data_IF_648152751246
#
_entry.id   IF_648152751246
#
_cell.length_a   1.000
_cell.length_b   1.000
_cell.length_c   1.000
_cell.angle_alpha   90.00
_cell.angle_beta   90.00
_cell.angle_gamma   90.00
#
_symmetry.space_group_name_H-M   'P 1'
#
loop_
_entity.id
_entity.type
_entity.pdbx_description
1 polymer ?
#
# COMPACT_ATOMS: atom_id res chain seq x y z
N UNK A 1 14.32 -1.35 -4.79
CA UNK A 1 12.84 -1.78 -4.77
C UNK A 1 12.04 -0.14 -5.52
N UNK A 2 12.77 0.85 -5.54
CA UNK A 2 12.07 2.46 -5.83
C UNK A 2 12.50 2.34 -7.05
N UNK A 3 12.82 1.99 -8.66
CA UNK A 3 13.02 1.45 -9.64
C UNK A 3 11.30 0.86 -9.81
N UNK A 4 11.31 -0.18 -9.72
CA UNK A 4 10.08 -1.40 -9.81
C UNK A 4 9.07 -0.62 -9.73
N UNK A 5 8.63 0.23 -8.95
CA UNK A 5 7.00 1.01 -8.15
C UNK A 5 6.70 1.96 -9.41
N UNK A 6 8.16 2.70 -10.08
CA UNK A 6 8.08 3.65 -10.46
C UNK A 6 7.84 3.91 -11.98
N UNK A 7 8.47 2.07 -12.72
CA UNK A 7 8.32 2.24 -14.16
C UNK A 7 7.03 2.29 -14.59
N UNK A 8 6.71 2.22 -16.00
CA UNK A 8 5.54 3.12 -16.63
C UNK A 8 4.85 1.44 -17.07
N UNK A 9 5.99 0.56 -17.29
CA UNK A 9 6.04 -0.77 -18.36
C UNK A 9 5.02 -2.09 -17.26
N UNK A 10 4.80 -2.04 -16.52
CA UNK A 10 4.70 -3.19 -14.94
C UNK A 10 3.28 -2.36 -15.10
N UNK A 11 2.22 -3.58 -15.17
CA UNK A 11 0.60 -3.56 -14.68
C UNK A 11 0.71 -3.25 -13.83
N UNK A 12 -0.15 -2.28 -13.08
CA UNK A 12 -1.03 -1.97 -11.94
C UNK A 12 -0.72 -3.53 -10.97
N UNK A 13 -1.76 -4.20 -11.72
CA UNK A 13 -2.00 -5.67 -11.02
C UNK A 13 -1.04 -6.03 -10.08
N UNK A 14 0.23 -6.14 -10.99
CA UNK A 14 1.24 -6.97 -10.59
C UNK A 14 2.21 -5.98 -9.40
N UNK A 15 1.98 -4.61 -8.98
CA UNK A 15 2.43 -3.93 -8.38
C UNK A 15 1.47 -3.94 -7.18
N UNK A 16 0.10 -3.85 -7.57
CA UNK A 16 -0.31 -4.80 -5.92
C UNK A 16 -0.28 -5.77 -5.67
N UNK A 17 0.01 -6.67 -6.58
CA UNK A 17 0.15 -7.96 -5.48
C UNK A 17 1.42 -8.02 -5.17
N UNK A 18 3.03 -7.66 -5.54
CA UNK A 18 3.80 -7.33 -4.95
C UNK A 18 4.03 -6.52 -3.70
N UNK A 19 3.22 -5.77 -3.71
CA UNK A 19 2.50 -4.83 -2.36
C UNK A 19 2.29 -5.61 -1.48
N UNK A 20 1.71 -6.58 -1.76
CA UNK A 20 0.73 -7.59 -0.86
C UNK A 20 2.29 -8.16 -0.17
N UNK A 21 2.48 -9.16 -0.89
CA UNK A 21 3.64 -9.70 -0.57
C UNK A 21 4.75 -9.20 0.34
N UNK A 22 4.81 -7.67 0.11
CA UNK A 22 5.88 -7.30 1.34
C UNK A 22 4.98 -6.62 2.59
N UNK A 23 4.24 -6.14 2.37
CA UNK A 23 3.45 -5.46 3.40
C UNK A 23 3.10 -6.46 4.13
N UNK A 24 2.56 -7.84 3.91
CA UNK A 24 2.23 -8.93 4.95
C UNK A 24 3.03 -9.89 5.22
N UNK A 25 4.56 -9.71 4.25
CA UNK A 25 5.46 -10.49 4.89
C UNK A 25 6.12 -9.80 6.04
N UNK A 26 6.06 -8.26 5.99
CA UNK A 26 6.21 -7.24 6.97
C UNK A 26 5.68 -7.34 8.31
N UNK A 27 4.33 -7.92 8.11
CA UNK A 27 3.17 -7.63 9.43
C UNK A 27 3.66 -8.96 10.07
N UNK A 28 3.91 -9.79 9.12
CA UNK A 28 3.44 -11.16 9.92
C UNK A 28 5.17 -11.34 10.72
N UNK A 29 6.15 -10.64 10.23
CA UNK A 29 7.33 -10.95 11.11
C UNK A 29 7.06 -10.06 12.07
N UNK A 30 6.31 -9.09 12.36
CA UNK A 30 6.24 -7.78 13.27
C UNK A 30 5.27 -8.14 14.22
N UNK A 31 4.11 -8.97 13.63
CA UNK A 31 3.61 -9.99 14.99
C UNK A 31 4.84 -11.02 15.86
N UNK A 32 5.26 -11.71 14.87
CA UNK A 32 6.16 -12.46 15.92
C UNK A 32 7.26 -11.76 16.42
N UNK A 33 8.13 -11.17 16.22
CA UNK A 33 8.68 -10.17 16.88
C UNK A 33 8.66 -8.89 17.86
N UNK A 34 7.55 -8.46 17.79
CA UNK A 34 7.29 -7.15 18.38
C UNK A 34 5.72 -7.16 19.10
N UNK A 35 5.38 -6.72 19.93
CA UNK A 35 4.24 -6.17 20.43
C UNK A 35 3.72 -5.16 19.82
N UNK A 36 2.78 -5.27 19.02
CA UNK A 36 1.56 -4.26 18.35
C UNK A 36 1.66 -2.95 19.31
N UNK A 37 1.79 -2.33 19.30
CA UNK A 37 1.66 -0.84 19.93
C UNK A 37 1.03 0.24 19.03
N UNK A 38 -0.38 0.78 19.40
CA UNK A 38 -0.75 1.47 18.72
C UNK A 38 -0.13 2.81 17.98
N UNK A 39 0.92 2.82 18.12
CA UNK A 39 2.18 3.68 17.36
C UNK A 39 3.00 3.05 16.15
N UNK A 40 2.96 1.72 16.00
CA UNK A 40 3.43 1.27 15.07
C UNK A 40 2.19 0.71 14.13
N UNK A 41 1.04 0.96 14.89
CA UNK A 41 -0.37 0.80 13.84
C UNK A 41 -0.62 1.87 12.91
N UNK A 42 -0.51 2.87 13.72
CA UNK A 42 -0.34 4.40 13.07
C UNK A 42 0.29 4.28 11.67
N UNK A 43 2.01 4.15 12.35
CA UNK A 43 2.75 3.84 11.10
C UNK A 43 2.71 3.52 9.88
N UNK A 44 1.62 2.51 10.27
CA UNK A 44 1.25 1.09 9.19
C UNK A 44 0.41 1.66 8.47
N UNK A 45 -0.64 1.89 8.64
CA UNK A 45 -1.40 3.05 7.71
C UNK A 45 -0.76 4.25 7.11
N UNK A 46 0.09 4.83 7.79
CA UNK A 46 0.45 5.98 7.07
C UNK A 46 1.36 5.54 6.04
N UNK A 47 2.12 4.36 6.26
CA UNK A 47 2.96 3.45 4.94
C UNK A 47 1.98 2.65 4.03
N UNK A 48 1.01 2.47 4.55
CA UNK A 48 0.08 1.90 3.12
C UNK A 48 -1.00 3.00 2.47
N UNK A 49 -1.20 3.98 2.83
CA UNK A 49 -1.38 5.62 2.15
C UNK A 49 -0.41 5.64 1.44
N UNK A 50 0.77 6.28 1.90
CA UNK A 50 1.98 6.57 1.35
C UNK A 50 1.87 5.81 -0.10
N UNK A 51 2.14 4.51 0.19
CA UNK A 51 2.41 3.16 -0.86
C UNK A 51 1.46 3.37 -2.01
N UNK A 52 0.03 3.38 -1.69
CA UNK A 52 -1.24 3.71 -2.56
C UNK A 52 -0.99 4.64 -3.28
N UNK A 53 -0.60 5.73 -2.80
CA UNK A 53 -0.42 6.93 -4.18
C UNK A 53 0.93 6.62 -5.00
N UNK A 54 1.72 6.14 -4.59
CA UNK A 54 2.60 6.00 -5.15
C UNK A 54 2.29 4.69 -6.13
N UNK A 55 1.68 3.86 -5.98
CA UNK A 55 1.52 2.88 -6.86
C UNK A 55 0.15 3.49 -8.20
N UNK A 56 -0.59 4.33 -7.65
CA UNK A 56 -1.95 5.15 -7.93
C UNK A 56 -1.05 6.31 -9.00
N UNK A 57 -0.14 6.39 -8.52
CA UNK A 57 0.53 7.71 -9.46
C UNK A 57 0.10 9.37 -8.81
N UNK A 58 -1.07 8.87 -7.82
CA UNK A 58 -1.38 10.45 -7.27
C UNK A 58 -0.65 11.41 -7.40
N UNK A 59 -0.58 12.56 -7.82
CA UNK A 59 0.28 14.13 -7.82
C UNK A 59 0.26 14.26 -6.28
N UNK A 60 0.88 15.01 -5.62
CA UNK A 60 1.07 15.28 -4.18
C UNK A 60 0.04 16.13 -4.00
N UNK A 61 0.25 17.24 -5.63
CA UNK A 61 -0.62 18.36 -5.48
C UNK A 61 -2.19 18.02 -5.63
N UNK A 62 -2.76 16.81 -6.21
CA UNK A 62 -4.13 16.72 -6.27
C UNK A 62 -4.43 15.94 -4.43
N UNK A 63 -5.24 17.17 -3.66
CA UNK A 63 -5.85 17.24 -2.51
C UNK A 63 -6.66 16.31 -2.64
N UNK A 64 -6.59 14.63 -2.98
CA UNK A 64 -7.55 14.09 -2.47
C UNK A 64 -7.47 13.06 -0.93
N UNK A 65 -9.08 13.28 -0.72
CA UNK A 65 -8.86 13.33 1.06
C UNK A 65 -8.54 11.60 1.11
N UNK A 66 -7.89 11.50 1.91
CA UNK A 66 -7.19 9.99 2.36
C UNK A 66 -7.99 8.69 2.57
N UNK A 67 -9.37 9.43 2.55
CA UNK A 67 -10.45 7.91 2.57
C UNK A 67 -10.48 7.74 1.07
N UNK A 68 -10.74 8.84 0.28
CA UNK A 68 -11.00 8.07 -1.02
C UNK A 68 -9.27 7.14 -1.71
N UNK A 69 -8.32 7.82 -1.65
CA UNK A 69 -7.24 6.89 -1.46
C UNK A 69 -7.38 5.56 -0.86
N UNK A 70 -7.39 5.33 0.20
CA UNK A 70 -7.53 3.99 0.65
C UNK A 70 -9.22 3.08 0.46
N UNK A 71 -10.13 3.95 0.00
CA UNK A 71 -11.59 2.91 -0.68
C UNK A 71 -10.61 2.77 -1.89
N UNK A 72 -10.12 3.46 -2.38
CA UNK A 72 -9.75 3.18 -4.02
C UNK A 72 -8.44 2.20 -4.08
N UNK A 73 -8.14 1.99 -3.27
CA UNK A 73 -6.93 0.46 -2.79
C UNK A 73 -7.54 -0.53 -2.50
N UNK A 74 -8.62 -0.64 -1.75
CA UNK A 74 -9.48 -1.52 -0.89
C UNK A 74 -10.60 -1.79 -2.14
N UNK A 75 -10.84 -1.22 -2.98
CA UNK A 75 -11.42 -1.90 -3.90
C UNK A 75 -10.45 -2.07 -4.94
N UNK A 76 -9.40 -1.60 -5.46
CA UNK A 76 -8.21 -3.29 -6.29
C UNK A 76 -7.69 -4.18 -5.32
N UNK A 77 -8.40 -4.00 -4.13
CA UNK A 77 -8.08 -5.03 -3.70
C UNK A 77 -9.54 -5.90 -3.68
N UNK A 78 -10.74 -5.59 -3.47
CA UNK A 78 -11.87 -6.62 -3.91
C UNK A 78 -12.05 -7.47 -5.17
N UNK A 79 -11.48 -6.53 -6.03
CA UNK A 79 -11.53 -7.00 -7.61
C UNK A 79 -10.26 -8.08 -8.03
N UNK A 80 -9.54 -8.24 -6.98
CA UNK A 80 -8.49 -9.47 -7.53
C UNK A 80 -8.78 -10.80 -6.63
N UNK A 81 -10.04 -11.34 -5.82
CA UNK A 81 -10.63 -12.21 -5.68
C UNK A 81 -11.79 -12.22 -5.72
N UNK A 82 -12.20 -11.63 -7.30
CA UNK A 82 -13.71 -12.15 -8.22
C UNK A 82 -12.54 -13.01 -9.63
#
# INVERSE_FOLDING_TARGET
MAKLFKSHNLNLDIKVRLLRCYIFSTLYYGVESWALTEAIEKKLEAFKMWLYRRILRISWTEKIINETTTKDGERKRSDVYN
#
